data_IF_545309905672
#
_entry.id   IF_545309905672
#
_cell.length_a   1.000
_cell.length_b   1.000
_cell.length_c   1.000
_cell.angle_alpha   90.00
_cell.angle_beta   90.00
_cell.angle_gamma   90.00
#
_symmetry.space_group_name_H-M   'P 1'
#
loop_
_entity.id
_entity.type
_entity.pdbx_description
1 polymer ?
#
# COMPACT_ATOMS: atom_id res chain seq x y z
N UNK A 1 16.14 -10.46 32.30
CA UNK A 1 15.42 -10.74 30.53
C UNK A 1 16.50 -10.28 29.72
N UNK A 2 17.28 -11.24 29.39
CA UNK A 2 18.14 -10.99 27.77
C UNK A 2 17.08 -10.89 26.92
N UNK A 3 17.11 -9.93 25.99
CA UNK A 3 16.50 -9.65 24.71
C UNK A 3 17.35 -10.30 24.07
N UNK A 4 16.97 -11.23 23.72
CA UNK A 4 17.91 -12.61 22.89
C UNK A 4 17.50 -11.97 21.16
N UNK A 5 17.99 -11.64 19.99
CA UNK A 5 17.43 -10.90 18.41
C UNK A 5 17.11 -12.41 18.31
N UNK A 6 15.93 -12.94 17.92
CA UNK A 6 15.69 -13.85 17.27
C UNK A 6 16.74 -14.27 15.75
N UNK A 7 17.23 -15.21 15.59
CA UNK A 7 18.05 -15.77 14.34
C UNK A 7 17.34 -15.34 13.12
N UNK A 8 17.57 -14.39 12.34
CA UNK A 8 17.07 -14.02 10.83
C UNK A 8 17.59 -15.54 9.95
N UNK A 9 16.32 -16.19 10.03
CA UNK A 9 16.34 -17.70 9.52
C UNK A 9 15.95 -17.60 7.93
N UNK A 10 15.76 -16.41 7.87
CA UNK A 10 15.33 -16.14 6.02
C UNK A 10 16.00 -14.80 5.61
N UNK A 11 17.16 -14.69 5.03
CA UNK A 11 18.09 -13.75 4.52
C UNK A 11 17.76 -13.74 3.42
N UNK A 12 17.37 -14.25 2.44
CA UNK A 12 16.36 -14.11 1.15
C UNK A 12 15.60 -13.21 0.93
N UNK A 13 14.89 -13.57 2.23
CA UNK A 13 13.34 -12.94 1.98
C UNK A 13 13.31 -11.67 2.44
N UNK A 14 14.08 -11.66 3.64
CA UNK A 14 14.76 -10.20 4.20
C UNK A 14 15.41 -9.30 3.31
N UNK A 15 16.04 -9.45 2.32
CA UNK A 15 16.63 -9.14 1.37
C UNK A 15 16.14 -8.65 0.23
N UNK A 16 14.78 -9.31 -0.09
CA UNK A 16 13.99 -9.13 -1.21
C UNK A 16 12.93 -8.21 -0.45
N UNK A 17 12.65 -7.85 0.75
CA UNK A 17 11.97 -7.36 1.00
C UNK A 17 12.07 -5.49 1.60
N UNK A 18 13.92 -5.43 2.00
CA UNK A 18 14.39 -4.51 2.33
C UNK A 18 14.51 -3.76 0.71
N UNK A 19 14.77 -4.47 -0.83
CA UNK A 19 15.13 -4.05 -1.71
C UNK A 19 13.63 -3.55 -2.15
N UNK A 20 12.58 -4.12 -1.81
CA UNK A 20 11.05 -3.80 -2.38
C UNK A 20 10.48 -2.49 -1.59
N UNK A 21 10.97 -2.14 -0.15
CA UNK A 21 10.98 -1.02 0.48
C UNK A 21 11.36 -0.11 -0.31
N UNK A 22 12.92 0.05 -0.23
CA UNK A 22 13.46 1.02 -1.26
C UNK A 22 12.90 1.23 -2.69
N UNK A 23 12.54 0.61 -3.18
CA UNK A 23 11.77 0.69 -5.01
C UNK A 23 10.60 1.11 -4.37
N UNK A 24 9.87 1.19 -3.44
CA UNK A 24 8.63 1.49 -3.35
C UNK A 24 8.64 3.86 -2.93
N UNK A 25 9.68 3.25 -1.96
CA UNK A 25 10.33 4.94 -1.55
C UNK A 25 11.14 5.71 -2.76
N UNK A 26 11.74 4.90 -3.56
CA UNK A 26 11.99 5.78 -4.98
C UNK A 26 10.81 6.33 -5.95
N UNK A 27 9.88 5.29 -5.70
CA UNK A 27 8.27 5.98 -6.56
C UNK A 27 7.66 7.23 -5.76
N UNK A 28 8.39 7.18 -4.48
CA UNK A 28 7.65 8.35 -4.00
C UNK A 28 6.12 8.13 -3.25
N UNK A 29 6.06 6.47 -2.40
CA UNK A 29 4.81 6.43 -1.35
C UNK A 29 5.07 7.02 -0.08
N UNK A 30 4.01 7.40 0.49
CA UNK A 30 4.13 8.00 1.47
C UNK A 30 4.92 6.90 2.95
N UNK A 31 5.75 7.74 4.22
CA UNK A 31 6.14 6.99 4.87
C UNK A 31 4.88 6.48 6.09
N UNK A 32 3.67 6.54 5.70
CA UNK A 32 2.30 6.00 6.35
C UNK A 32 2.18 4.86 5.62
N UNK A 33 2.24 4.92 4.06
CA UNK A 33 2.39 3.49 3.40
C UNK A 33 3.60 2.64 3.31
N UNK A 34 4.70 3.34 3.35
CA UNK A 34 5.67 2.24 3.69
C UNK A 34 6.16 1.75 5.17
N UNK A 35 5.69 2.51 6.22
CA UNK A 35 5.30 1.54 7.30
C UNK A 35 4.09 0.29 7.52
N UNK A 36 3.30 0.65 6.58
CA UNK A 36 2.76 -0.67 6.14
C UNK A 36 3.45 -2.09 5.75
N UNK A 37 4.07 -1.57 4.33
CA UNK A 37 4.40 -2.60 3.84
C UNK A 37 5.34 -3.20 4.64
N UNK A 38 6.33 -2.25 5.11
CA UNK A 38 7.70 -3.24 6.65
C UNK A 38 6.92 -4.00 7.11
N UNK A 39 5.86 -3.17 8.22
CA UNK A 39 5.13 -3.88 9.09
C UNK A 39 4.74 -5.32 8.77
N UNK A 40 3.88 -5.69 7.54
CA UNK A 40 3.51 -6.52 6.48
C UNK A 40 4.37 -7.75 6.63
N UNK A 41 5.29 -7.45 5.90
CA UNK A 41 6.43 -7.85 5.23
C UNK A 41 7.66 -8.76 6.65
N UNK A 42 7.63 -7.90 7.44
CA UNK A 42 8.43 -8.63 8.95
C UNK A 42 7.44 -9.29 8.99
N UNK A 43 6.18 -8.93 9.00
CA UNK A 43 5.31 -10.53 9.66
C UNK A 43 5.22 -11.51 9.05
N UNK A 44 5.68 -11.63 7.60
CA UNK A 44 5.94 -12.58 6.58
C UNK A 44 7.07 -12.87 7.01
N UNK A 45 8.12 -12.26 7.25
CA UNK A 45 9.45 -13.20 7.61
C UNK A 45 9.37 -13.77 8.97
N UNK A 46 8.65 -13.16 9.91
CA UNK A 46 8.45 -14.42 10.81
C UNK A 46 7.44 -15.40 10.96
N UNK A 47 6.46 -15.23 9.97
CA UNK A 47 5.45 -16.58 9.44
C UNK A 47 6.17 -17.47 8.86
N UNK A 48 7.21 -17.27 8.27
CA UNK A 48 7.82 -17.83 7.16
C UNK A 48 9.23 -18.78 8.05
N UNK A 49 9.48 -18.18 9.06
CA UNK A 49 10.57 -18.16 10.29
C UNK A 49 9.30 -19.56 11.42
N UNK A 50 8.47 -19.10 11.92
CA UNK A 50 7.51 -19.68 12.44
C UNK A 50 7.04 -21.15 11.81
N UNK A 51 6.43 -21.30 10.51
CA UNK A 51 6.37 -22.65 9.80
C UNK A 51 7.45 -23.17 9.29
N UNK A 52 8.92 -23.25 9.29
CA UNK A 52 9.79 -23.23 8.86
C UNK A 52 10.15 -23.78 7.51
N UNK A 53 9.25 -22.22 6.71
CA UNK A 53 9.17 -22.57 5.11
C UNK A 53 10.43 -22.31 4.62
N UNK A 54 10.74 -22.21 3.22
CA UNK A 54 11.83 -21.99 2.40
C UNK A 54 11.98 -20.78 2.56
N UNK A 55 13.47 -20.55 2.14
CA UNK A 55 13.68 -18.87 2.49
C UNK A 55 13.26 -17.46 1.29
N UNK A 56 13.06 -18.97 -0.05
CA UNK A 56 12.46 -18.23 -0.91
C UNK A 56 10.89 -17.74 -1.01
N UNK A 57 10.58 -16.72 -1.53
CA UNK A 57 9.51 -15.76 -1.71
C UNK A 57 8.63 -16.94 -2.94
N UNK A 58 7.87 -17.50 -2.39
CA UNK A 58 6.91 -18.20 -3.32
C UNK A 58 5.35 -18.08 -3.35
N UNK A 59 5.08 -18.45 -4.22
CA UNK A 59 3.05 -18.42 -4.33
C UNK A 59 2.09 -19.20 -2.79
N UNK A 60 2.83 -20.48 -2.39
CA UNK A 60 2.61 -21.31 -1.19
C UNK A 60 2.84 -20.32 -0.37
N UNK A 61 3.57 -19.66 0.10
CA UNK A 61 4.34 -18.97 0.87
C UNK A 61 3.18 -17.98 1.35
N UNK A 62 3.08 -17.24 0.18
CA UNK A 62 1.88 -16.47 0.07
C UNK A 62 0.54 -16.53 0.32
N UNK A 63 0.48 -17.88 -0.05
CA UNK A 63 -1.35 -18.50 -0.06
C UNK A 63 -1.22 -18.89 1.75
N UNK A 64 -0.37 -19.27 2.15
CA UNK A 64 -0.34 -20.23 3.60
C UNK A 64 -0.33 -18.37 4.55
N UNK A 65 0.48 -17.74 4.31
CA UNK A 65 0.33 -16.15 5.11
C UNK A 65 -0.96 -15.62 5.25
N UNK A 66 -1.70 -15.69 3.73
CA UNK A 66 -3.11 -14.79 3.74
C UNK A 66 -4.00 -15.90 4.48
N UNK A 67 -3.94 -17.24 4.09
CA UNK A 67 -4.46 -18.52 4.60
C UNK A 67 -4.71 -18.13 6.65
N UNK A 68 -3.47 -18.46 6.72
CA UNK A 68 -3.34 -18.38 8.53
C UNK A 68 -4.01 -16.62 8.66
N UNK A 69 -3.84 -15.01 8.40
CA UNK A 69 -4.45 -14.53 8.61
C UNK A 69 -5.82 -14.42 8.27
N UNK A 70 -6.99 -15.46 7.64
CA UNK A 70 -7.99 -15.54 7.68
C UNK A 70 -8.54 -14.71 6.14
N UNK A 71 -7.69 -14.60 5.52
CA UNK A 71 -7.90 -13.68 4.37
C UNK A 71 -8.81 -13.92 3.16
N UNK A 72 -10.35 -13.80 2.87
CA UNK A 72 -11.19 -14.12 1.89
C UNK A 72 -10.72 -14.30 0.72
N UNK A 73 -11.17 -14.91 0.09
CA UNK A 73 -10.92 -15.38 -1.85
C UNK A 73 -11.75 -14.55 -2.41
N UNK A 74 -12.73 -14.65 -1.77
CA UNK A 74 -13.82 -13.59 -2.58
C UNK A 74 -13.84 -12.51 -2.20
N UNK A 75 -13.39 -11.15 -3.07
CA UNK A 75 -12.97 -9.57 -2.56
C UNK A 75 -14.11 -9.01 -1.74
N UNK A 76 -15.56 -9.40 -2.36
CA UNK A 76 -16.82 -8.78 -1.29
C UNK A 76 -16.39 -8.93 -0.05
N UNK A 77 -16.25 -10.46 0.86
CA UNK A 77 -15.92 -10.00 2.29
C UNK A 77 -14.63 -9.51 2.74
N UNK A 78 -13.80 -9.54 1.80
CA UNK A 78 -12.87 -8.39 2.41
C UNK A 78 -13.01 -6.95 3.06
N UNK A 79 -12.52 -7.39 4.71
CA UNK A 79 -11.98 -6.39 5.23
C UNK A 79 -11.22 -4.96 4.25
N UNK A 80 -10.54 -3.64 4.85
CA UNK A 80 -9.57 -3.01 4.83
C UNK A 80 -8.39 -3.38 5.03
N UNK A 81 -8.58 -4.59 6.43
CA UNK A 81 -7.71 -5.19 7.01
C UNK A 81 -6.91 -6.36 5.93
N UNK A 82 -7.60 -7.13 5.43
CA UNK A 82 -7.51 -8.11 3.99
C UNK A 82 -7.52 -7.79 2.91
N UNK A 83 -7.67 -6.68 2.67
CA UNK A 83 -7.22 -5.79 1.47
C UNK A 83 -5.90 -5.06 1.07
N UNK A 84 -5.61 -5.26 2.17
CA UNK A 84 -3.76 -4.03 2.90
C UNK A 84 -3.20 -5.30 2.70
N UNK A 85 -3.24 -6.66 3.48
CA UNK A 85 -2.66 -7.46 3.21
C UNK A 85 -2.56 -8.24 1.94
N UNK A 86 -3.24 -8.57 1.41
CA UNK A 86 -3.26 -8.76 -0.18
C UNK A 86 -2.44 -8.14 -0.93
N UNK A 87 -2.71 -6.37 -0.80
CA UNK A 87 -2.09 -5.59 -1.37
C UNK A 87 -0.93 -5.71 -1.13
N UNK A 88 0.15 -5.85 0.07
CA UNK A 88 1.23 -5.83 0.17
C UNK A 88 1.42 -7.21 -0.14
N UNK A 89 1.16 -8.65 0.07
CA UNK A 89 2.01 -9.74 -0.69
C UNK A 89 1.45 -9.37 -2.61
N UNK A 90 0.95 -9.24 -2.50
CA UNK A 90 0.52 -8.86 -4.36
C UNK A 90 1.75 -8.24 -4.91
N UNK A 91 1.84 -6.87 -3.91
CA UNK A 91 3.21 -5.89 -4.67
C UNK A 91 4.60 -6.43 -4.28
N UNK A 92 5.04 -7.36 -3.07
CA UNK A 92 5.97 -8.33 -3.07
C UNK A 92 6.20 -9.34 -4.30
N UNK A 93 5.11 -9.96 -4.36
CA UNK A 93 5.27 -10.81 -5.90
C UNK A 93 5.61 -10.34 -7.05
N UNK A 94 5.03 -9.39 -7.18
CA UNK A 94 5.20 -8.16 -8.48
C UNK A 94 6.43 -8.15 -8.93
N UNK A 95 7.29 -6.97 -7.51
CA UNK A 95 8.87 -7.20 -7.03
C UNK A 95 9.29 -8.31 -7.51
N UNK A 96 9.21 -9.35 -7.00
CA UNK A 96 9.92 -10.91 -7.02
C UNK A 96 10.04 -10.94 -8.43
N UNK A 97 9.07 -10.84 -9.28
CA UNK A 97 9.28 -11.71 -10.35
C UNK A 97 9.80 -10.57 -11.41
N UNK A 98 9.50 -9.26 -11.25
CA UNK A 98 9.87 -8.61 -12.60
C UNK A 98 10.65 -7.22 -11.89
N UNK A 99 11.53 -7.78 -10.47
CA UNK A 99 12.49 -6.53 -10.34
C UNK A 99 12.28 -5.12 -9.97
N UNK A 100 10.44 -4.78 -9.98
CA UNK A 100 9.74 -3.95 -10.32
C UNK A 100 8.82 -3.56 -10.02
N UNK A 101 7.70 -2.63 -9.45
CA UNK A 101 6.62 -2.16 -9.18
C UNK A 101 6.12 -1.26 -9.81
N UNK A 102 4.61 -1.21 -10.80
CA UNK A 102 4.58 -0.60 -11.64
C UNK A 102 3.61 0.71 -10.83
N UNK A 103 3.88 1.78 -10.11
CA UNK A 103 3.18 2.58 -9.17
C UNK A 103 1.92 3.01 -10.24
N UNK A 104 0.62 2.55 -9.96
CA UNK A 104 -0.33 2.64 -10.62
C UNK A 104 -1.17 4.52 -11.08
N UNK A 105 -0.42 4.99 -10.24
CA UNK A 105 -0.46 6.53 -10.25
C UNK A 105 0.29 7.23 -9.37
N UNK A 106 1.30 7.75 -9.78
CA UNK A 106 1.94 9.28 -9.15
C UNK A 106 0.73 9.82 -9.16
N UNK A 107 0.53 10.28 -7.74
CA UNK A 107 0.20 11.60 -7.62
C UNK A 107 1.11 12.64 -8.62
N UNK A 108 -0.01 13.69 -9.25
CA UNK A 108 0.74 14.68 -10.03
C UNK A 108 0.95 15.55 -8.96
N UNK A 109 1.92 16.41 -9.63
CA UNK A 109 2.38 17.78 -8.41
C UNK A 109 1.01 18.67 -8.87
N UNK A 110 0.30 18.78 -7.56
CA UNK A 110 -0.81 19.81 -8.05
C UNK A 110 0.13 21.14 -8.77
N UNK A 111 -0.61 21.44 -9.73
CA UNK A 111 -0.37 22.70 -10.47
C UNK A 111 -0.92 24.08 -9.48
N UNK A 112 -0.43 24.99 -9.33
CA UNK A 112 -1.06 25.44 -9.03
C UNK A 112 -1.53 26.64 -9.47
N UNK A 113 -3.26 26.40 -8.73
CA UNK A 113 -3.99 26.60 -9.13
C UNK A 113 -3.90 28.84 -9.54
N UNK A 114 -4.19 28.94 -10.32
CA UNK A 114 -4.19 30.64 -11.00
C UNK A 114 -5.36 31.17 -9.25
N UNK A 115 -5.03 32.04 -8.70
CA UNK A 115 -5.66 32.84 -8.19
C UNK A 115 -6.99 33.15 -8.76
N UNK A 116 -7.33 33.98 -9.55
CA UNK A 116 -8.39 33.73 -10.37
C UNK A 116 -9.31 32.50 -10.36
N UNK A 117 -8.75 31.55 -10.16
CA UNK A 117 -9.57 30.10 -10.34
C UNK A 117 -9.72 29.89 -9.04
N UNK A 118 -9.22 29.92 -7.84
CA UNK A 118 -9.95 29.60 -6.36
C UNK A 118 -10.95 29.80 -6.06
N UNK A 119 -11.29 31.12 -6.37
CA UNK A 119 -12.99 31.63 -6.34
C UNK A 119 -13.88 30.81 -6.54
N UNK A 120 -13.84 30.38 -8.34
CA UNK A 120 -14.33 29.87 -8.94
C UNK A 120 -14.93 28.32 -8.55
N UNK A 121 -13.56 27.76 -8.16
CA UNK A 121 -13.48 26.49 -7.46
C UNK A 121 -13.98 26.08 -6.42
N UNK A 122 -13.99 27.52 -5.13
CA UNK A 122 -14.83 27.64 -4.05
C UNK A 122 -16.54 27.41 -4.12
N UNK A 123 -16.45 27.96 -4.97
CA UNK A 123 -18.16 28.39 -5.64
C UNK A 123 -19.05 27.20 -6.05
N UNK A 124 -18.06 26.36 -7.53
CA UNK A 124 -18.27 25.25 -7.39
C UNK A 124 -18.16 23.88 -6.44
N UNK A 125 -17.55 23.81 -5.23
CA UNK A 125 -16.98 23.11 -4.49
C UNK A 125 -18.37 23.37 -3.50
N UNK A 126 -18.80 24.55 -3.23
CA UNK A 126 -20.07 24.93 -2.23
C UNK A 126 -21.64 24.48 -3.15
N UNK A 127 -21.76 24.95 -4.35
CA UNK A 127 -22.60 24.32 -4.89
C UNK A 127 -22.64 22.75 -4.52
N UNK A 128 -21.57 21.71 -5.28
CA UNK A 128 -21.76 20.18 -4.87
C UNK A 128 -21.69 20.05 -3.42
N UNK A 129 -21.81 20.31 -2.11
CA UNK A 129 -21.88 20.26 -1.34
C UNK A 129 -23.22 20.44 -0.89
N UNK A 130 -23.61 21.59 -1.22
CA UNK A 130 -25.54 22.21 -0.61
C UNK A 130 -26.79 21.60 -1.75
N UNK A 131 -26.20 21.52 -3.37
CA UNK A 131 -27.13 21.40 -3.78
C UNK A 131 -26.93 19.95 -4.43
N UNK A 132 -25.59 19.39 -4.21
CA UNK A 132 -25.62 17.83 -5.04
C UNK A 132 -25.66 16.56 -3.64
N UNK A 133 -25.73 17.68 -2.80
CA UNK A 133 -25.37 16.10 -1.39
C UNK A 133 -24.05 15.86 -1.61
N UNK A 134 -23.05 16.38 -2.40
CA UNK A 134 -21.76 15.57 -2.16
C UNK A 134 -21.18 15.30 -0.41
N UNK A 135 -20.55 14.11 -0.58
CA UNK A 135 -20.03 13.75 1.15
C UNK A 135 -18.38 14.66 0.67
N UNK A 136 -17.91 14.28 2.23
CA UNK A 136 -16.87 15.02 2.13
C UNK A 136 -15.40 14.40 1.60
N UNK A 137 -15.60 13.49 1.16
CA UNK A 137 -14.66 12.41 0.64
C UNK A 137 -15.10 12.47 -0.94
N UNK A 138 -16.30 12.57 -1.51
CA UNK A 138 -16.38 13.15 -2.88
C UNK A 138 -15.38 14.35 -3.57
N UNK A 139 -16.02 15.67 -2.47
CA UNK A 139 -15.11 17.35 -2.30
C UNK A 139 -13.91 17.04 -2.41
N UNK A 140 -13.20 16.54 -1.74
CA UNK A 140 -11.79 16.28 -1.45
C UNK A 140 -11.13 15.70 -2.97
N UNK A 141 -11.96 14.49 -3.52
CA UNK A 141 -11.73 14.16 -4.74
C UNK A 141 -11.59 14.92 -6.20
N UNK A 142 -12.84 15.70 -6.07
CA UNK A 142 -13.29 17.00 -7.09
C UNK A 142 -12.19 17.95 -6.44
N UNK A 143 -11.92 18.24 -5.65
CA UNK A 143 -10.69 19.54 -5.37
C UNK A 143 -9.43 19.02 -5.89
N UNK A 144 -8.75 18.03 -5.63
CA UNK A 144 -8.12 17.38 -5.98
C UNK A 144 -7.63 17.09 -7.59
N UNK A 145 -8.70 16.94 -8.33
CA UNK A 145 -8.59 16.44 -9.74
C UNK A 145 -8.64 17.90 -10.36
N UNK A 146 -9.61 19.28 -9.32
CA UNK A 146 -9.52 20.72 -10.03
C UNK A 146 -8.02 21.29 -9.84
N UNK A 147 -7.23 20.64 -8.79
CA UNK A 147 -6.32 21.50 -8.65
C UNK A 147 -5.29 20.75 -9.14
N UNK A 148 -4.82 19.90 -10.07
CA UNK A 148 -4.09 19.01 -10.81
C UNK A 148 -4.02 18.90 -12.03
N UNK A 149 -3.80 20.02 -12.96
CA UNK A 149 -3.86 20.24 -14.28
C UNK A 149 -2.18 20.00 -14.45
#
# INVERSE_FOLDING_TARGET
>A
MTDVPLPTLHPELEALTRRALKHLESLGYSESSLGYFELTWKRLCVFAQEQSLPDGLSEDLLDQFLAHHHVPAAAAERTPFHRHLRRATGVLAQFAVHGAVARRIMKRAPSPVPAPMLEVLTQYLTYCATHLGARPGTLRGRRQHLEAF
#
